data_IF_452328035036
#
_entry.id   IF_452328035036
#
_cell.length_a   1.000
_cell.length_b   1.000
_cell.length_c   1.000
_cell.angle_alpha   90.00
_cell.angle_beta   90.00
_cell.angle_gamma   90.00
#
_symmetry.space_group_name_H-M   'P 1'
#
loop_
_entity.id
_entity.type
_entity.pdbx_description
1 polymer ?
#
# COMPACT_ATOMS: atom_id res chain seq x y z
N UNK A 1 -13.68 17.33 12.63
CA UNK A 1 -13.90 16.02 11.59
C UNK A 1 -12.98 15.34 11.56
N UNK A 2 -13.36 13.60 12.14
CA UNK A 2 -12.46 12.62 11.76
C UNK A 2 -12.30 12.59 10.62
N UNK A 3 -10.59 12.76 10.52
CA UNK A 3 -9.93 12.27 9.00
C UNK A 3 -9.47 10.82 9.25
N UNK A 4 -9.83 9.46 8.29
CA UNK A 4 -9.42 8.18 8.60
C UNK A 4 -8.82 8.00 7.47
N UNK A 5 -8.19 7.30 7.34
CA UNK A 5 -6.74 6.96 6.70
C UNK A 5 -6.59 5.37 6.27
N UNK A 6 -6.96 4.92 4.75
CA UNK A 6 -6.90 3.71 4.67
C UNK A 6 -5.41 3.51 4.00
N UNK A 7 -4.52 2.22 4.66
CA UNK A 7 -3.65 1.92 3.84
C UNK A 7 -3.99 0.42 2.58
N UNK A 8 -3.37 0.46 1.05
CA UNK A 8 -4.10 -0.76 0.55
C UNK A 8 -2.23 -0.82 -0.10
N UNK A 9 -2.12 -2.20 0.13
CA UNK A 9 -1.10 -3.04 -0.61
C UNK A 9 -1.11 -3.23 -2.12
N UNK A 10 0.03 -3.44 -2.72
CA UNK A 10 -0.14 -3.58 -4.27
C UNK A 10 1.05 -4.78 -4.64
N UNK A 11 0.86 -5.69 -5.45
CA UNK A 11 1.87 -6.65 -5.85
C UNK A 11 1.99 -5.71 -7.39
N UNK A 12 3.24 -5.25 -7.39
CA UNK A 12 3.75 -4.76 -8.69
C UNK A 12 4.99 -5.83 -9.25
N UNK A 13 4.41 -6.19 -10.41
CA UNK A 13 5.93 -6.72 -11.18
C UNK A 13 5.76 -6.29 -12.72
N UNK A 14 7.04 -5.08 -12.96
CA UNK A 14 6.86 -4.74 -14.15
C UNK A 14 7.10 -5.38 -15.36
N UNK A 15 8.22 -6.77 -15.20
CA UNK A 15 8.02 -7.80 -16.04
C UNK A 15 6.80 -8.66 -16.68
N UNK A 16 5.52 -8.77 -15.61
CA UNK A 16 4.44 -9.62 -16.27
C UNK A 16 3.57 -8.15 -16.44
N UNK A 17 3.85 -7.13 -16.16
CA UNK A 17 2.52 -5.89 -16.29
C UNK A 17 1.29 -6.16 -15.24
N UNK A 18 2.27 -6.52 -14.07
CA UNK A 18 1.29 -6.39 -12.99
C UNK A 18 1.08 -5.74 -11.92
N UNK A 19 0.18 -4.91 -11.69
CA UNK A 19 0.22 -3.68 -10.58
C UNK A 19 -1.79 -4.44 -10.32
N UNK A 20 -2.09 -5.40 -9.00
CA UNK A 20 -3.08 -5.56 -8.33
C UNK A 20 -2.72 -5.29 -7.07
N UNK A 21 -4.55 -5.13 -6.54
CA UNK A 21 -4.17 -4.12 -4.87
C UNK A 21 -4.82 -6.13 -4.35
N UNK A 22 -3.57 -6.05 -3.01
CA UNK A 22 -3.49 -7.07 -2.07
C UNK A 22 -4.94 -6.97 -1.15
N UNK A 23 -4.61 -6.51 -0.07
CA UNK A 23 -4.69 -5.95 1.11
C UNK A 23 -5.36 -4.46 1.35
N UNK A 24 -6.10 -4.21 2.56
CA UNK A 24 -6.72 -3.09 2.97
C UNK A 24 -6.39 -3.14 4.24
N UNK A 25 -6.12 -1.87 5.31
CA UNK A 25 -5.44 -1.44 6.26
C UNK A 25 -6.11 -0.37 6.87
N UNK A 26 -6.56 -0.07 8.24
CA UNK A 26 -7.24 1.25 8.43
C UNK A 26 -5.83 1.40 9.13
N UNK A 27 -5.10 2.74 9.25
CA UNK A 27 -3.91 3.27 10.12
C UNK A 27 -4.53 4.14 11.31
N UNK A 28 -3.85 3.80 12.10
CA UNK A 28 -4.03 4.54 13.16
C UNK A 28 -3.72 5.98 12.97
N UNK A 29 -4.43 6.94 13.23
CA UNK A 29 -4.47 8.54 13.58
C UNK A 29 -3.28 8.59 14.21
N UNK A 30 -3.32 8.08 15.76
CA UNK A 30 -2.58 8.29 16.51
C UNK A 30 -0.92 7.65 17.03
N UNK A 31 -0.42 6.93 15.86
CA UNK A 31 0.91 6.31 14.93
C UNK A 31 1.16 7.38 14.15
N UNK A 32 2.60 6.85 14.15
CA UNK A 32 3.59 7.97 13.00
C UNK A 32 2.95 6.14 11.89
N UNK A 33 2.63 7.39 11.07
CA UNK A 33 2.05 6.49 9.24
C UNK A 33 3.28 5.97 8.22
N UNK A 34 4.57 6.68 8.58
CA UNK A 34 5.39 5.99 7.48
C UNK A 34 5.67 4.56 8.51
N UNK A 35 5.78 4.37 9.44
CA UNK A 35 5.91 3.39 9.86
C UNK A 35 5.14 2.15 10.27
N UNK A 36 3.82 2.37 9.98
CA UNK A 36 3.08 1.37 10.22
C UNK A 36 2.78 1.17 8.33
N UNK A 37 2.86 2.11 7.40
CA UNK A 37 3.12 1.43 6.29
C UNK A 37 4.23 0.87 5.58
N UNK A 38 5.58 0.91 6.25
CA UNK A 38 6.85 0.25 6.46
C UNK A 38 6.41 -1.23 6.60
N UNK A 39 5.67 -1.10 7.63
CA UNK A 39 5.09 -2.55 8.86
C UNK A 39 4.08 -2.98 7.76
N UNK A 40 3.15 -2.70 7.18
CA UNK A 40 2.25 -3.02 6.39
C UNK A 40 2.64 -3.67 4.98
N UNK A 41 4.05 -2.72 3.99
CA UNK A 41 4.49 -3.13 3.21
C UNK A 41 5.46 -4.88 3.58
N UNK A 42 6.36 -4.83 4.84
CA UNK A 42 6.97 -5.91 4.86
C UNK A 42 6.15 -7.05 4.75
N UNK A 43 4.51 -6.73 5.79
CA UNK A 43 3.88 -7.91 5.99
C UNK A 43 3.47 -8.66 4.88
N UNK A 44 2.92 -7.94 3.43
CA UNK A 44 2.42 -8.08 1.98
C UNK A 44 3.45 -8.31 1.43
N UNK A 45 4.95 -7.98 1.91
CA UNK A 45 5.72 -7.95 0.73
C UNK A 45 5.35 -7.44 -0.65
N UNK A 46 4.51 -5.78 -0.39
CA UNK A 46 4.13 -5.28 -1.09
C UNK A 46 5.04 -4.31 -1.75
N UNK A 47 5.30 -4.26 -2.55
CA UNK A 47 6.22 -3.03 -3.50
C UNK A 47 6.19 -2.04 -3.42
N UNK A 48 4.73 -1.35 -3.53
CA UNK A 48 3.75 -0.59 -3.35
C UNK A 48 2.57 -0.25 -2.04
N UNK A 49 2.50 0.71 -1.24
CA UNK A 49 1.37 0.86 -0.54
C UNK A 49 0.97 2.40 -0.82
N UNK A 50 -0.52 2.35 -1.34
CA UNK A 50 -1.22 3.44 -1.73
C UNK A 50 -1.87 4.02 -0.08
N UNK A 51 -1.94 4.75 0.51
CA UNK A 51 -2.43 5.61 1.50
C UNK A 51 -3.75 6.57 0.96
N UNK A 52 -4.84 6.86 1.20
CA UNK A 52 -6.27 6.98 0.73
C UNK A 52 -6.58 8.15 2.49
N UNK A 53 -7.49 9.14 1.96
CA UNK A 53 -8.05 9.64 2.89
C UNK A 53 -9.87 9.27 2.89
N UNK A 54 -10.55 8.73 3.75
CA UNK A 54 -11.89 8.66 3.67
C UNK A 54 -12.28 9.87 4.24
N UNK A 55 -13.77 9.78 4.13
CA UNK A 55 -14.63 11.02 5.09
C UNK A 55 -15.05 10.26 6.11
N UNK A 56 -15.37 9.36 6.23
CA UNK A 56 -16.70 8.17 7.33
C UNK A 56 -15.12 7.13 8.08
N UNK A 57 -15.89 6.93 8.88
CA UNK A 57 -15.37 5.94 9.89
C UNK A 57 -15.39 4.19 9.33
N UNK A 58 -16.36 4.04 8.61
CA UNK A 58 -16.70 2.57 7.85
C UNK A 58 -15.40 3.01 6.85
N UNK A 59 -14.79 3.95 6.17
CA UNK A 59 -13.21 3.32 4.90
C UNK A 59 -14.02 2.97 3.80
N UNK A 60 -15.62 3.20 3.27
CA UNK A 60 -16.40 2.40 1.98
C UNK A 60 -16.70 4.11 1.63
N UNK A 61 -17.16 4.15 0.74
CA UNK A 61 -17.22 5.20 -0.86
C UNK A 61 -16.22 5.92 -1.02
N UNK A 62 -16.36 7.09 -1.54
CA UNK A 62 -15.29 8.16 -1.85
C UNK A 62 -14.22 8.34 -1.28
N UNK A 63 -13.19 7.37 -1.70
CA UNK A 63 -11.61 8.10 -0.98
C UNK A 63 -10.62 8.67 -2.02
N UNK A 64 -9.57 9.70 -1.48
CA UNK A 64 -9.01 10.54 -2.25
C UNK A 64 -7.76 9.98 -1.86
N UNK A 65 -6.61 9.44 -2.92
CA UNK A 65 -5.00 9.15 -2.66
C UNK A 65 -4.69 10.34 -2.08
N UNK A 66 -4.09 9.59 -0.82
CA UNK A 66 -3.22 10.84 -0.26
C UNK A 66 -1.84 11.01 -0.34
N UNK A 67 -1.08 9.74 -0.18
CA UNK A 67 0.27 9.50 -0.43
C UNK A 67 0.47 8.20 -0.92
N UNK A 68 1.72 8.09 -1.73
CA UNK A 68 2.11 6.37 -2.26
C UNK A 68 3.49 6.23 -1.90
N UNK A 69 3.81 4.79 -1.22
CA UNK A 69 4.81 4.89 -0.41
C UNK A 69 5.83 3.53 -1.37
N UNK A 70 6.79 3.43 -2.17
CA UNK A 70 7.54 2.92 -3.03
C UNK A 70 9.05 2.12 -1.88
N UNK A 71 8.95 0.52 -1.74
CA UNK A 71 9.81 -0.45 -1.41
C UNK A 71 10.38 -0.94 -2.20
N UNK A 72 11.38 -0.69 -2.82
CA UNK A 72 12.28 -1.47 -3.76
C UNK A 72 12.80 -3.00 -2.77
N UNK A 73 12.65 -2.97 -1.86
CA UNK A 73 13.21 -4.54 -1.36
C UNK A 73 12.17 -5.34 -1.72
N UNK A 74 10.83 -5.00 -1.93
CA UNK A 74 9.92 -5.83 -2.26
C UNK A 74 8.98 -5.99 -3.55
N UNK A 75 10.11 -5.17 -4.10
CA UNK A 75 10.02 -4.94 -5.71
C UNK A 75 10.21 -6.77 -6.52
N UNK A 76 9.82 -7.72 -7.47
CA UNK A 76 10.11 -8.33 -8.10
C UNK A 76 11.66 -8.71 -8.60
N UNK A 77 12.61 -9.15 -7.70
CA UNK A 77 14.00 -9.39 -8.22
C UNK A 77 13.63 -10.80 -8.97
N UNK A 78 13.17 -10.72 -10.47
CA UNK A 78 12.90 -11.73 -11.49
C UNK A 78 13.76 -11.21 -12.21
N UNK A 79 14.91 -12.20 -11.74
CA UNK A 79 16.63 -12.34 -12.22
C UNK A 79 15.74 -13.13 -13.68
N UNK A 80 15.48 -12.62 -15.09
CA UNK A 80 15.29 -13.24 -16.03
C UNK A 80 16.55 -14.56 -15.89
N UNK A 81 16.23 -15.88 -15.66
CA UNK A 81 16.58 -17.22 -16.19
C UNK A 81 16.80 -16.76 -17.77
N UNK A 82 17.83 -16.50 -18.51
CA UNK A 82 17.91 -16.52 -19.63
C UNK A 82 18.81 -18.43 -19.85
N UNK A 83 17.67 -18.85 -19.92
CA UNK A 83 18.36 -20.24 -19.95
C UNK A 83 18.87 -20.23 -21.88
#
# INVERSE_FOLDING_TARGET
METYYLAVTYDVCVHNDLYEDMNQYPLDSTKEMEKQVAEIAKQDIAPVVKVFIANSADLKGDVTLYKEFYFKEFECNCTEYVE
#
